data_IF_227356663707
#
_entry.id   IF_227356663707
#
_cell.length_a   1.000
_cell.length_b   1.000
_cell.length_c   1.000
_cell.angle_alpha   90.00
_cell.angle_beta   90.00
_cell.angle_gamma   90.00
#
_symmetry.space_group_name_H-M   'P 1'
#
loop_
_entity.id
_entity.type
_entity.pdbx_description
1 polymer ?
#
# COMPACT_ATOMS: atom_id res chain seq x y z
N UNK A 1 22.72 -0.38 -13.10
CA UNK A 1 22.09 -1.37 -12.07
C UNK A 1 22.31 -2.72 -13.11
N UNK A 2 22.35 -3.77 -12.36
CA UNK A 2 21.69 -5.20 -13.44
C UNK A 2 20.92 -6.01 -12.91
N UNK A 3 20.69 -5.74 -11.42
CA UNK A 3 19.13 -6.59 -10.68
C UNK A 3 18.53 -5.71 -10.27
N UNK A 4 17.30 -5.94 -9.54
CA UNK A 4 16.62 -5.20 -8.18
C UNK A 4 18.09 -5.36 -7.04
N UNK A 5 18.89 -6.20 -6.85
CA UNK A 5 19.80 -5.53 -5.21
C UNK A 5 20.66 -4.11 -6.14
N UNK A 6 20.52 -4.24 -6.83
CA UNK A 6 21.31 -2.71 -6.79
C UNK A 6 20.22 -1.44 -7.34
N UNK A 7 18.90 -1.12 -7.20
CA UNK A 7 17.75 -0.28 -6.99
C UNK A 7 16.99 -0.30 -5.94
N UNK A 8 17.48 0.98 -5.37
CA UNK A 8 16.69 1.81 -4.39
C UNK A 8 15.60 1.92 -4.27
N UNK A 9 14.71 2.28 -3.16
CA UNK A 9 13.54 2.75 -3.23
C UNK A 9 13.03 4.01 -4.01
N UNK A 10 13.71 4.65 -3.88
CA UNK A 10 13.35 5.79 -5.11
C UNK A 10 13.35 5.55 -6.23
N UNK A 11 14.59 5.10 -7.03
CA UNK A 11 14.77 4.30 -8.42
C UNK A 11 13.11 2.99 -8.78
N UNK A 12 13.01 2.61 -7.71
CA UNK A 12 12.10 1.62 -7.68
C UNK A 12 10.56 2.83 -8.22
N UNK A 13 10.13 3.71 -7.35
CA UNK A 13 9.34 4.76 -7.44
C UNK A 13 9.14 5.03 -8.76
N UNK A 14 10.47 5.58 -8.88
CA UNK A 14 10.75 6.20 -10.50
C UNK A 14 9.71 5.15 -11.62
N UNK A 15 10.33 4.09 -11.74
CA UNK A 15 9.79 2.61 -12.69
C UNK A 15 8.79 2.36 -12.46
N UNK A 16 7.85 2.21 -11.01
CA UNK A 16 6.91 1.56 -10.83
C UNK A 16 5.55 3.24 -11.54
N UNK A 17 6.12 4.70 -10.81
CA UNK A 17 5.37 5.58 -11.88
C UNK A 17 5.25 5.56 -13.42
N UNK A 18 6.02 4.68 -13.91
CA UNK A 18 6.31 4.96 -15.59
C UNK A 18 4.67 4.21 -15.50
N UNK A 19 3.90 3.17 -14.95
CA UNK A 19 3.05 2.31 -15.43
C UNK A 19 1.91 2.94 -15.11
N UNK A 20 1.98 4.14 -14.70
CA UNK A 20 0.89 5.12 -14.16
C UNK A 20 0.41 6.47 -15.24
N UNK A 21 1.43 6.49 -16.01
CA UNK A 21 1.93 7.78 -17.11
C UNK A 21 1.50 6.53 -18.71
N UNK A 22 0.54 7.48 -19.43
CA UNK A 22 0.03 7.17 -20.60
C UNK A 22 1.30 7.61 -21.61
N UNK A 23 1.94 6.70 -22.01
CA UNK A 23 2.88 6.51 -23.66
C UNK A 23 2.32 6.75 -24.88
N UNK A 24 2.75 7.54 -25.73
CA UNK A 24 2.86 6.95 -26.92
C UNK A 24 2.65 5.84 -27.86
N UNK A 25 3.82 5.01 -27.44
CA UNK A 25 4.39 4.16 -28.01
C UNK A 25 4.71 2.97 -27.09
N UNK A 26 4.92 2.12 -26.86
CA UNK A 26 5.63 0.99 -26.23
C UNK A 26 7.26 0.99 -26.08
N UNK A 27 7.88 1.65 -27.53
CA UNK A 27 8.70 2.17 -27.53
C UNK A 27 9.47 3.73 -26.26
N UNK A 28 8.54 4.72 -26.47
CA UNK A 28 8.79 5.90 -24.94
C UNK A 28 9.16 5.44 -23.93
N UNK A 29 8.21 4.62 -23.52
CA UNK A 29 8.34 3.63 -22.30
C UNK A 29 9.25 3.07 -22.24
N UNK A 30 10.00 2.13 -22.47
CA UNK A 30 11.22 1.26 -22.55
C UNK A 30 12.42 2.17 -22.71
N UNK A 31 12.50 3.37 -23.52
CA UNK A 31 13.64 4.56 -23.73
C UNK A 31 13.48 5.41 -22.21
N UNK A 32 12.34 5.75 -21.48
CA UNK A 32 12.25 6.01 -20.22
C UNK A 32 12.66 5.31 -19.16
N UNK A 33 12.21 3.91 -18.96
CA UNK A 33 13.04 2.67 -18.29
C UNK A 33 14.53 2.56 -18.76
N UNK A 34 14.64 2.56 -19.40
CA UNK A 34 16.50 2.55 -19.70
C UNK A 34 16.78 3.53 -19.49
N UNK A 35 16.58 5.32 -19.38
CA UNK A 35 17.10 6.25 -19.06
C UNK A 35 17.15 5.86 -17.69
N UNK A 36 16.33 5.50 -16.77
CA UNK A 36 16.31 5.48 -14.99
C UNK A 36 17.51 4.02 -14.59
N UNK A 37 17.22 3.79 -15.32
CA UNK A 37 18.35 1.94 -14.86
C UNK A 37 19.62 2.39 -15.49
N UNK A 38 19.95 2.85 -16.63
CA UNK A 38 21.47 3.37 -16.71
C UNK A 38 22.06 4.53 -16.71
N UNK A 39 21.34 5.77 -16.30
CA UNK A 39 21.30 6.90 -16.07
C UNK A 39 21.85 7.51 -17.53
N UNK A 40 21.31 7.26 -18.02
CA UNK A 40 21.52 7.80 -19.72
C UNK A 40 20.62 9.03 -20.32
N UNK A 41 20.46 9.61 -20.96
CA UNK A 41 19.74 11.01 -21.26
C UNK A 41 18.97 9.92 -22.79
N UNK A 42 17.81 10.43 -22.68
CA UNK A 42 16.87 9.38 -23.32
C UNK A 42 17.54 9.96 -25.21
N UNK A 43 17.94 11.27 -25.53
CA UNK A 43 18.61 11.48 -26.83
C UNK A 43 19.69 10.58 -27.11
N UNK A 44 20.39 10.07 -26.16
CA UNK A 44 21.93 9.10 -26.47
C UNK A 44 21.12 7.76 -26.11
N UNK A 45 19.66 7.61 -25.75
CA UNK A 45 19.54 6.49 -26.13
C UNK A 45 18.13 5.89 -27.27
N UNK A 46 17.80 7.16 -28.05
CA UNK A 46 17.76 6.97 -29.31
C UNK A 46 18.58 7.26 -30.58
N UNK A 47 19.87 7.75 -30.11
CA UNK A 47 20.91 7.82 -31.30
C UNK A 47 21.74 6.06 -31.10
N UNK A 48 20.95 5.06 -30.50
CA UNK A 48 21.81 4.00 -30.89
C UNK A 48 21.13 2.88 -31.49
N UNK A 49 21.84 2.40 -32.12
CA UNK A 49 21.73 1.68 -33.18
C UNK A 49 20.51 0.67 -32.77
N UNK A 50 20.14 -0.33 -33.59
CA UNK A 50 18.91 -1.57 -33.49
C UNK A 50 19.42 -2.33 -32.35
N UNK A 51 21.03 -2.91 -32.69
CA UNK A 51 21.65 -4.12 -32.37
C UNK A 51 21.81 -3.83 -30.73
N UNK A 52 22.20 -2.45 -30.64
CA UNK A 52 22.60 -1.84 -29.27
C UNK A 52 21.53 -1.92 -28.37
N UNK A 53 20.41 -0.91 -28.93
CA UNK A 53 18.95 -1.05 -28.23
C UNK A 53 18.48 -2.25 -27.63
N UNK A 54 18.75 -3.20 -28.48
CA UNK A 54 17.96 -4.56 -28.30
C UNK A 54 18.95 -5.22 -27.39
N UNK A 55 20.05 -5.19 -27.06
CA UNK A 55 21.46 -6.04 -26.53
C UNK A 55 21.12 -5.45 -25.05
N UNK A 56 20.85 -3.88 -24.54
CA UNK A 56 20.69 -3.14 -23.43
C UNK A 56 18.97 -3.52 -23.04
N UNK A 57 17.89 -3.44 -24.32
CA UNK A 57 16.97 -4.00 -23.39
C UNK A 57 16.80 -5.60 -22.83
N UNK A 58 17.44 -6.57 -23.62
CA UNK A 58 18.01 -7.61 -22.91
C UNK A 58 18.70 -7.65 -22.01
N UNK A 59 19.67 -6.88 -21.99
CA UNK A 59 20.24 -6.47 -20.20
C UNK A 59 19.41 -6.25 -19.20
N UNK A 60 18.25 -5.26 -19.44
CA UNK A 60 17.51 -4.81 -18.17
C UNK A 60 16.07 -5.33 -18.43
N UNK A 61 16.02 -6.60 -18.79
CA UNK A 61 14.60 -7.18 -18.93
C UNK A 61 14.25 -7.95 -17.56
N UNK A 62 15.62 -7.85 -16.36
CA UNK A 62 15.02 -8.34 -15.34
C UNK A 62 14.02 -6.87 -14.91
N UNK A 63 13.70 -6.10 -14.91
CA UNK A 63 13.34 -5.07 -14.54
C UNK A 63 11.42 -5.61 -14.65
N UNK A 64 11.15 -6.47 -15.44
CA UNK A 64 9.46 -7.08 -15.84
C UNK A 64 8.92 -8.16 -14.48
N UNK A 65 10.05 -8.52 -14.00
CA UNK A 65 9.63 -9.36 -12.63
C UNK A 65 10.00 -8.42 -11.75
N UNK A 66 9.11 -9.42 -10.48
CA UNK A 66 8.89 -8.15 -8.84
C UNK A 66 10.31 -8.72 -8.37
N UNK A 67 10.52 -7.55 -7.93
CA UNK A 67 11.51 -7.98 -6.73
C UNK A 67 11.41 -9.22 -5.65
N UNK A 68 12.63 -9.19 -4.96
CA UNK A 68 12.58 -10.66 -4.05
C UNK A 68 11.33 -10.78 -2.94
N UNK A 69 10.73 -11.49 -2.19
CA UNK A 69 10.04 -11.00 -1.11
C UNK A 69 10.32 -11.35 -0.33
N UNK A 70 12.00 -11.85 -0.08
CA UNK A 70 12.41 -11.49 1.14
C UNK A 70 13.01 -9.80 1.69
N UNK A 71 12.63 -9.74 2.77
CA UNK A 71 13.61 -8.69 3.75
C UNK A 71 14.14 -8.38 4.95
N UNK A 72 14.99 -7.21 5.66
CA UNK A 72 15.32 -7.67 6.52
C UNK A 72 14.44 -6.51 7.25
N UNK A 73 14.99 -7.34 8.64
CA UNK A 73 13.80 -7.37 10.08
C UNK A 73 13.98 -5.60 10.37
N UNK A 74 15.64 -5.15 10.10
CA UNK A 74 15.53 -3.89 10.76
C UNK A 74 16.41 -3.26 9.00
N UNK A 75 16.22 -2.06 8.96
CA UNK A 75 16.83 -1.50 7.92
C UNK A 75 17.08 0.28 8.56
N UNK A 76 18.73 0.92 8.78
CA UNK A 76 18.74 1.99 9.39
C UNK A 76 19.09 2.26 10.82
N UNK A 77 17.96 1.46 11.31
CA UNK A 77 17.69 1.32 12.87
C UNK A 77 15.94 1.11 13.33
N UNK A 78 15.76 0.86 12.18
CA UNK A 78 14.31 1.36 11.76
C UNK A 78 13.66 -0.67 11.80
N UNK A 79 12.60 -0.51 12.47
CA UNK A 79 11.99 -2.71 12.81
C UNK A 79 10.98 -2.43 12.30
N UNK A 80 11.03 -3.93 11.76
CA UNK A 80 9.81 -4.02 10.97
C UNK A 80 8.07 -4.08 11.82
N UNK A 81 7.60 -4.02 11.94
CA UNK A 81 5.95 -3.37 12.90
C UNK A 81 5.30 -5.14 12.19
N UNK A 82 4.89 -6.15 12.87
CA UNK A 82 3.97 -7.39 12.45
C UNK A 82 2.66 -6.98 12.57
N UNK A 83 2.19 -5.91 13.78
CA UNK A 83 1.19 -5.86 13.74
C UNK A 83 0.85 -4.20 13.90
N UNK A 84 -0.53 -3.85 13.30
CA UNK A 84 -1.26 -2.87 12.89
C UNK A 84 -2.48 -2.25 14.15
N UNK A 85 -2.75 -1.18 14.34
CA UNK A 85 -3.63 -0.01 14.72
C UNK A 85 -4.34 0.25 13.73
N UNK A 86 -5.68 0.39 14.44
CA UNK A 86 -6.67 0.75 13.51
C UNK A 86 -6.60 1.59 12.55
N UNK A 87 -5.45 3.37 12.95
CA UNK A 87 -4.91 4.15 12.26
C UNK A 87 -4.51 3.76 10.94
N UNK A 88 -3.34 2.78 11.39
CA UNK A 88 -1.95 2.34 10.68
C UNK A 88 -2.62 1.80 9.83
N UNK A 89 -3.34 0.94 9.82
CA UNK A 89 -3.83 -0.31 8.91
C UNK A 89 -4.53 1.11 7.91
N UNK A 90 -5.88 2.05 8.40
CA UNK A 90 -6.32 3.11 7.58
C UNK A 90 -5.67 3.59 6.75
N UNK A 91 -4.36 4.04 7.71
CA UNK A 91 -3.30 5.07 6.58
C UNK A 91 -2.38 4.57 5.75
N UNK A 92 -2.07 2.96 6.03
CA UNK A 92 -1.66 1.87 4.82
C UNK A 92 -2.32 1.75 3.36
N UNK A 93 -3.79 1.34 4.04
CA UNK A 93 -4.70 1.30 2.71
C UNK A 93 -4.93 2.67 1.97
N UNK A 94 -5.11 3.93 2.54
CA UNK A 94 -5.25 4.97 1.57
C UNK A 94 -3.41 5.16 0.80
N UNK A 95 -2.49 5.23 1.30
CA UNK A 95 -1.53 5.11 0.33
C UNK A 95 -1.67 3.97 -0.35
N UNK A 96 -1.93 2.78 -0.17
CA UNK A 96 -2.23 2.19 -1.12
C UNK A 96 -2.69 2.54 -3.05
N UNK A 97 -3.69 2.81 -2.25
CA UNK A 97 -4.45 3.89 -3.97
C UNK A 97 -3.29 4.37 -4.61
N UNK A 98 -2.33 4.99 -4.28
CA UNK A 98 -1.29 5.27 -5.37
C UNK A 98 0.06 5.01 -4.98
N UNK A 99 0.38 3.45 -4.62
CA UNK A 99 1.60 2.61 -4.29
C UNK A 99 2.98 3.69 -4.62
N UNK A 100 2.56 3.40 -6.08
CA UNK A 100 4.03 3.99 -6.98
C UNK A 100 4.78 4.98 -6.71
N UNK A 101 3.74 5.92 -5.77
CA UNK A 101 4.17 7.35 -5.70
C UNK A 101 4.35 7.60 -3.79
N UNK A 102 3.65 6.91 -3.21
CA UNK A 102 3.94 6.63 -1.71
C UNK A 102 4.82 5.36 -1.15
N UNK A 103 5.37 5.02 -1.77
CA UNK A 103 6.20 3.51 -1.15
C UNK A 103 7.02 3.81 0.13
N UNK A 104 7.77 4.99 -0.55
CA UNK A 104 8.59 5.44 0.65
C UNK A 104 7.70 5.80 2.31
N UNK A 105 6.70 6.30 1.81
CA UNK A 105 5.92 6.59 3.41
C UNK A 105 4.98 5.59 3.92
N UNK A 106 5.04 4.30 3.22
CA UNK A 106 4.46 2.84 3.15
C UNK A 106 5.56 2.28 4.00
N UNK A 107 6.61 2.37 3.34
CA UNK A 107 8.00 2.04 4.68
C UNK A 107 8.10 2.65 5.66
N UNK A 108 7.44 3.59 5.92
CA UNK A 108 7.76 4.45 7.32
C UNK A 108 6.76 4.29 8.15
N UNK A 109 5.93 3.42 7.77
CA UNK A 109 4.86 3.07 8.50
C UNK A 109 4.90 1.88 9.34
N UNK A 110 5.56 1.14 7.83
CA UNK A 110 6.02 -0.44 8.30
C UNK A 110 6.84 -0.73 8.78
N UNK A 111 8.12 0.04 9.22
CA UNK A 111 9.48 0.15 10.01
C UNK A 111 9.42 1.53 10.60
N UNK A 112 9.52 0.64 11.87
CA UNK A 112 9.55 1.91 12.88
C UNK A 112 10.69 1.75 14.46
N UNK A 113 11.00 2.74 15.24
CA UNK A 113 11.40 2.61 16.09
C UNK A 113 11.08 1.99 16.87
N UNK A 114 11.85 1.15 17.71
CA UNK A 114 11.05 0.96 19.11
C UNK A 114 12.06 1.09 20.55
N UNK A 115 10.85 0.64 21.37
CA UNK A 115 11.56 0.76 22.85
C UNK A 115 11.07 -0.44 23.36
N UNK A 116 12.47 -0.83 24.52
CA UNK A 116 11.36 -2.06 25.39
C UNK A 116 10.86 -1.08 26.40
N UNK A 117 9.92 -1.73 26.43
CA UNK A 117 8.94 -1.66 28.34
C UNK A 117 9.46 -2.30 29.07
N UNK A 118 9.27 -1.98 30.39
CA UNK A 118 9.83 -2.53 31.83
C UNK A 118 9.82 -4.45 31.62
N UNK A 119 9.00 -4.37 30.93
CA UNK A 119 9.07 -6.86 30.65
C UNK A 119 9.67 -6.56 29.93
N UNK A 120 10.10 -5.96 28.63
CA UNK A 120 11.04 -6.59 27.83
C UNK A 120 10.02 -6.34 26.46
N UNK A 121 9.03 -6.36 26.60
CA UNK A 121 7.92 -5.86 24.88
C UNK A 121 8.40 -4.98 24.07
N UNK A 122 8.63 -5.21 22.71
CA UNK A 122 8.84 -4.21 21.83
C UNK A 122 7.26 -2.80 22.00
N UNK A 123 7.74 -2.03 22.12
CA UNK A 123 6.64 -0.40 21.84
C UNK A 123 7.56 0.04 21.39
N UNK A 124 6.44 0.15 19.49
CA UNK A 124 6.73 1.09 18.84
C UNK A 124 6.41 2.30 18.66
N UNK A 125 7.29 3.73 18.33
CA UNK A 125 6.26 5.20 18.57
C UNK A 125 5.26 5.48 17.79
N UNK A 126 5.13 6.01 18.61
CA UNK A 126 3.15 6.51 18.25
C UNK A 126 3.74 7.07 16.59
N UNK A 127 2.61 6.92 15.48
CA UNK A 127 2.69 7.30 14.13
C UNK A 127 2.00 8.85 14.55
N UNK A 128 2.60 9.61 15.07
CA UNK A 128 2.76 11.01 15.89
C UNK A 128 3.81 11.97 14.90
N UNK A 129 4.42 11.08 13.97
CA UNK A 129 5.48 11.79 13.27
C UNK A 129 5.08 12.32 11.53
N UNK A 130 5.81 13.30 11.46
CA UNK A 130 5.20 13.70 9.23
C UNK A 130 5.95 12.77 9.07
N UNK A 131 5.07 11.86 7.94
CA UNK A 131 5.51 10.89 7.20
C UNK A 131 6.58 11.43 6.20
N UNK A 132 6.02 12.81 5.24
CA UNK A 132 6.45 13.34 4.71
C UNK A 132 7.98 13.93 4.99
N UNK A 133 8.55 13.35 6.36
CA UNK A 133 9.97 14.20 7.06
C UNK A 133 10.61 13.00 6.54
N UNK A 134 9.96 11.74 6.94
CA UNK A 134 10.49 10.30 7.32
C UNK A 134 10.46 9.33 6.11
N UNK A 135 9.81 9.93 5.12
CA UNK A 135 10.08 9.09 3.72
C UNK A 135 11.72 8.96 3.22
N UNK A 136 12.32 10.13 3.85
CA UNK A 136 13.43 10.53 2.57
C UNK A 136 14.57 9.46 3.83
N UNK A 137 14.15 9.02 5.14
CA UNK A 137 14.86 7.92 5.24
C UNK A 137 14.99 6.58 4.51
N UNK A 138 13.91 6.04 3.98
CA UNK A 138 14.15 5.28 3.38
C UNK A 138 14.02 5.20 1.06
N UNK A 139 14.53 6.26 1.29
CA UNK A 139 15.12 6.74 -0.83
C UNK A 139 15.92 5.69 -0.83
N UNK A 140 17.21 5.91 -0.12
CA UNK A 140 18.33 5.32 -0.78
C UNK A 140 18.35 3.42 0.03
N UNK A 141 17.51 3.44 0.58
CA UNK A 141 17.35 2.12 1.00
C UNK A 141 17.08 1.10 -0.39
N UNK A 142 17.76 -0.12 -0.18
CA UNK A 142 17.77 -1.31 -1.45
C UNK A 142 16.55 -2.04 -1.32
N UNK A 143 15.76 -1.89 -2.67
CA UNK A 143 13.96 -1.84 -2.78
C UNK A 143 14.09 -3.82 -2.34
N UNK A 144 15.32 -4.57 -2.45
CA UNK A 144 15.68 -6.12 -1.62
C UNK A 144 15.41 -6.27 -0.21
N UNK A 145 15.74 -5.15 0.36
CA UNK A 145 16.01 -4.99 1.69
C UNK A 145 14.72 -4.84 2.41
N UNK A 146 13.65 -4.22 1.73
CA UNK A 146 12.28 -3.85 2.28
C UNK A 146 11.21 -4.29 1.41
N UNK A 147 10.98 -4.83 -0.06
CA UNK A 147 9.92 -5.36 -0.67
C UNK A 147 9.24 -6.06 0.37
N UNK A 148 9.80 -7.21 0.30
CA UNK A 148 9.18 -8.31 1.40
C UNK A 148 8.37 -7.86 2.30
N UNK A 149 8.47 -7.26 2.78
CA UNK A 149 7.90 -6.55 4.30
C UNK A 149 6.45 -5.50 3.59
N UNK A 150 6.51 -4.93 2.30
CA UNK A 150 5.57 -4.60 1.67
C UNK A 150 4.10 -5.42 1.51
N UNK A 151 4.96 -6.63 0.68
CA UNK A 151 4.29 -7.88 0.26
C UNK A 151 3.62 -8.49 1.84
N UNK A 152 4.96 -8.69 2.96
CA UNK A 152 3.92 -9.18 3.99
C UNK A 152 2.66 -8.65 4.46
N UNK A 153 2.48 -7.17 4.39
CA UNK A 153 1.54 -5.98 4.86
C UNK A 153 0.32 -6.73 3.76
N UNK A 154 0.53 -6.32 2.30
CA UNK A 154 -0.72 -6.91 1.10
C UNK A 154 -0.96 -8.41 2.04
N UNK A 155 -0.51 -9.34 2.01
CA UNK A 155 -1.08 -10.91 2.26
C UNK A 155 -1.88 -10.96 3.69
N UNK A 156 -1.08 -10.07 5.13
CA UNK A 156 -2.19 -10.05 6.00
C UNK A 156 -3.43 -9.16 5.52
N UNK A 157 -3.08 -8.21 4.65
CA UNK A 157 -4.48 -6.87 4.90
C UNK A 157 -5.10 -7.98 4.00
N UNK A 158 -5.14 -8.74 3.30
CA UNK A 158 -5.88 -9.39 2.21
C UNK A 158 -6.69 -10.57 2.96
N UNK A 159 -5.80 -11.29 3.70
CA UNK A 159 -6.37 -12.72 4.22
C UNK A 159 -6.86 -11.51 5.59
N UNK A 160 -6.60 -10.38 6.43
CA UNK A 160 -7.59 -9.68 7.36
C UNK A 160 -9.33 -9.86 6.78
N UNK A 161 -9.10 -8.76 5.54
CA UNK A 161 -10.23 -8.15 4.85
C UNK A 161 -11.28 -9.81 4.72
N UNK A 162 -10.51 -11.02 4.30
CA UNK A 162 -10.94 -12.13 4.33
C UNK A 162 -11.70 -12.69 5.12
N UNK A 163 -10.92 -12.55 6.38
CA UNK A 163 -11.92 -12.68 7.99
C UNK A 163 -13.14 -12.40 8.18
N UNK A 164 -13.18 -11.15 7.92
CA UNK A 164 -14.17 -9.94 8.29
C UNK A 164 -15.22 -9.38 6.85
N UNK A 165 -14.87 -10.65 6.24
CA UNK A 165 -16.04 -10.25 5.16
C UNK A 165 -17.38 -9.69 5.40
N UNK A 166 -17.77 -10.41 6.39
CA UNK A 166 -19.16 -10.71 6.81
C UNK A 166 -19.43 -9.13 7.27
N UNK A 167 -18.67 -8.73 8.04
CA UNK A 167 -18.52 -6.67 8.20
C UNK A 167 -18.57 -5.98 7.44
N UNK A 168 -18.22 -5.94 6.39
CA UNK A 168 -18.18 -5.02 4.94
C UNK A 168 -19.66 -5.45 4.03
N UNK A 169 -19.83 -6.92 3.78
CA UNK A 169 -20.81 -7.20 3.35
C UNK A 169 -21.70 -7.58 3.71
N UNK A 170 -22.76 -6.75 4.66
CA UNK A 170 -23.77 -7.44 5.39
C UNK A 170 -24.66 -8.04 4.09
N UNK A 171 -25.10 -9.17 4.80
CA UNK A 171 -26.07 -10.03 3.44
C UNK A 171 -27.47 -9.55 3.84
N UNK A 172 -27.60 -8.43 2.77
CA UNK A 172 -28.98 -8.08 2.24
C UNK A 172 -29.79 -9.40 2.23
N UNK A 173 -30.35 -9.76 2.86
CA UNK A 173 -31.19 -10.93 2.42
C UNK A 173 -32.19 -9.90 1.63
N UNK A 174 -31.65 -10.85 0.03
CA UNK A 174 -32.92 -10.17 -1.11
C UNK A 174 -34.09 -10.30 -0.88
N UNK A 175 -35.11 -9.68 -0.57
CA UNK A 175 -36.58 -10.00 -1.03
C UNK A 175 -36.13 -9.89 -2.36
N UNK A 176 -37.09 -11.24 -3.06
CA UNK A 176 -37.16 -10.85 -4.58
C UNK A 176 -37.75 -9.53 -5.15
N UNK A 177 -36.75 -8.87 -5.92
CA UNK A 177 -37.25 -7.70 -6.69
C UNK A 177 -37.14 -8.78 -8.37
N UNK A 178 -38.32 -7.82 -8.87
CA UNK A 178 -38.37 -8.42 -10.86
C UNK A 178 -37.21 -7.64 -11.01
N UNK A 179 -36.94 -8.75 -12.40
CA UNK A 179 -35.69 -8.78 -13.37
C UNK A 179 -35.61 -7.47 -14.39
N UNK A 180 -36.47 -6.92 -14.08
CA UNK A 180 -36.98 -5.88 -15.70
C UNK A 180 -36.70 -4.17 -15.70
N UNK A 181 -35.85 -3.93 -14.43
CA UNK A 181 -35.64 -2.23 -14.70
C UNK A 181 -34.39 -1.88 -14.17
N UNK A 182 -32.93 -2.66 -14.96
CA UNK A 182 -31.82 -3.16 -14.12
C UNK A 182 -30.99 -1.66 -14.93
N UNK A 183 -31.18 -0.83 -15.85
CA UNK A 183 -29.96 -0.12 -16.66
C UNK A 183 -29.78 1.04 -16.15
N UNK A 184 -30.52 2.06 -15.36
CA UNK A 184 -30.25 3.28 -15.04
C UNK A 184 -30.05 3.28 -13.52
N UNK A 185 -30.66 2.49 -12.45
CA UNK A 185 -30.81 2.07 -11.78
C UNK A 185 -29.49 1.63 -10.58
N UNK A 186 -28.67 0.80 -11.81
CA UNK A 186 -27.09 -0.02 -11.33
C UNK A 186 -25.91 0.56 -11.90
N UNK A 187 -25.99 1.62 -12.40
CA UNK A 187 -24.91 2.64 -12.75
C UNK A 187 -25.17 3.91 -11.48
N UNK A 188 -25.95 4.28 -11.33
CA UNK A 188 -26.52 4.85 -9.88
C UNK A 188 -26.04 4.34 -8.56
N UNK A 189 -26.36 3.40 -8.46
CA UNK A 189 -25.96 2.20 -7.49
C UNK A 189 -24.40 1.46 -7.24
N UNK A 190 -24.07 1.57 -8.14
CA UNK A 190 -22.33 1.64 -8.47
C UNK A 190 -21.61 2.92 -8.08
N UNK A 191 -21.89 4.10 -8.50
CA UNK A 191 -21.49 5.49 -8.43
C UNK A 191 -21.73 5.65 -6.83
N UNK A 192 -22.67 5.32 -6.32
CA UNK A 192 -23.25 5.55 -4.95
C UNK A 192 -22.03 4.64 -3.69
N UNK A 193 -22.01 3.45 -4.71
CA UNK A 193 -21.05 2.20 -3.67
C UNK A 193 -19.73 3.12 -3.62
N UNK A 194 -19.20 3.31 -5.18
CA UNK A 194 -17.96 4.16 -5.00
C UNK A 194 -17.90 5.32 -4.09
N UNK A 195 -18.73 6.27 -4.08
CA UNK A 195 -18.45 7.27 -2.82
C UNK A 195 -18.97 6.44 -1.72
N UNK A 196 -19.51 5.34 -1.42
CA UNK A 196 -19.96 5.02 -0.22
C UNK A 196 -18.39 4.66 0.98
N UNK A 197 -17.56 3.95 -0.43
CA UNK A 197 -16.41 3.16 0.04
C UNK A 197 -15.48 3.83 0.36
N UNK A 198 -15.36 5.22 -0.58
CA UNK A 198 -14.20 6.23 -0.51
C UNK A 198 -14.06 6.46 0.91
N UNK A 199 -15.56 6.12 2.01
CA UNK A 199 -15.82 6.93 3.32
C UNK A 199 -15.96 5.99 4.10
N UNK A 200 -15.44 4.55 3.75
CA UNK A 200 -16.01 3.29 4.63
C UNK A 200 -14.82 3.55 5.90
N UNK A 201 -14.12 3.79 6.02
CA UNK A 201 -13.26 3.77 6.85
C UNK A 201 -13.90 5.31 7.49
N UNK A 202 -13.11 6.27 7.05
CA UNK A 202 -14.03 7.78 7.97
C UNK A 202 -15.31 7.38 8.89
N UNK A 203 -16.05 6.36 8.06
CA UNK A 203 -17.68 6.30 8.70
C UNK A 203 -17.64 5.24 9.95
N UNK A 204 -16.51 4.14 9.55
CA UNK A 204 -16.62 3.16 10.60
C UNK A 204 -15.84 3.48 12.14
N UNK A 205 -14.94 5.07 11.81
CA UNK A 205 -14.41 5.77 13.10
C UNK A 205 -15.85 6.14 13.74
N UNK A 206 -16.36 7.06 12.71
CA UNK A 206 -17.60 7.46 13.45
C UNK A 206 -18.34 6.71 14.10
N UNK A 207 -18.69 5.32 13.26
CA UNK A 207 -19.73 5.23 14.06
C UNK A 207 -19.35 4.71 15.62
N UNK A 208 -18.05 3.89 15.79
CA UNK A 208 -17.30 3.41 16.61
C UNK A 208 -17.05 4.59 18.01
N UNK A 209 -17.37 5.89 17.35
CA UNK A 209 -16.36 7.03 18.30
C UNK A 209 -18.13 7.34 18.97
N UNK A 210 -19.09 6.74 18.29
CA UNK A 210 -20.35 7.77 18.48
C UNK A 210 -20.82 8.91 18.07
N UNK A 211 -20.29 9.35 17.09
CA UNK A 211 -19.75 10.71 16.61
C UNK A 211 -18.95 11.54 17.58
N UNK A 212 -18.40 11.54 18.60
CA UNK A 212 -17.26 11.80 19.37
C UNK A 212 -16.25 11.85 18.99
N UNK A 213 -15.71 13.03 18.15
CA UNK A 213 -14.66 13.12 17.94
C UNK A 213 -13.34 12.94 18.99
N UNK A 214 -13.44 13.46 20.07
CA UNK A 214 -12.37 13.25 21.17
C UNK A 214 -11.87 11.77 21.34
N UNK A 215 -12.77 10.53 20.72
CA UNK A 215 -12.28 9.35 20.98
C UNK A 215 -11.95 8.70 19.62
N UNK A 216 -11.43 9.83 18.70
CA UNK A 216 -10.85 9.48 17.16
C UNK A 216 -9.68 8.22 17.78
N UNK A 217 -8.51 9.79 18.55
CA UNK A 217 -7.24 9.14 18.96
C UNK A 217 -7.07 7.71 19.92
N UNK A 218 -7.97 7.78 20.58
CA UNK A 218 -8.17 6.71 21.52
C UNK A 218 -8.50 5.49 20.69
N UNK A 219 -9.50 5.38 19.19
CA UNK A 219 -9.53 4.22 18.13
C UNK A 219 -8.91 3.66 17.62
N UNK A 220 -8.40 4.66 17.07
CA UNK A 220 -7.10 4.65 15.98
C UNK A 220 -5.97 4.17 16.87
N UNK A 221 -5.97 4.00 17.84
CA UNK A 221 -4.02 3.50 18.39
C UNK A 221 -4.94 2.05 18.97
N UNK A 222 -6.20 1.71 19.13
CA UNK A 222 -6.04 -0.02 19.24
C UNK A 222 -5.84 -0.80 18.15
N UNK A 223 -5.12 -2.25 18.55
CA UNK A 223 -4.79 -2.92 17.86
C UNK A 223 -6.03 -3.17 16.58
N UNK A 224 -5.65 -3.44 15.24
CA UNK A 224 -6.83 -3.69 14.23
C UNK A 224 -7.87 -4.76 14.87
N UNK A 225 -7.22 -6.07 14.74
CA UNK A 225 -8.05 -7.46 15.53
C UNK A 225 -8.74 -7.42 16.74
N UNK A 226 -8.54 -6.36 17.26
CA UNK A 226 -9.24 -6.14 18.53
C UNK A 226 -10.70 -5.30 17.96
N UNK A 227 -10.42 -4.42 17.53
CA UNK A 227 -11.40 -3.37 17.20
C UNK A 227 -12.85 -4.42 16.06
N UNK A 228 -12.00 -5.11 15.40
CA UNK A 228 -12.91 -6.05 14.45
C UNK A 228 -13.39 -7.24 15.02
N UNK A 229 -12.97 -7.63 16.44
CA UNK A 229 -13.38 -8.78 17.15
C UNK A 229 -14.25 -8.47 17.92
N UNK A 230 -14.47 -7.28 18.31
CA UNK A 230 -15.52 -6.56 19.00
C UNK A 230 -16.59 -5.98 17.65
N UNK A 231 -16.37 -5.58 16.76
CA UNK A 231 -17.49 -5.11 15.58
C UNK A 231 -18.00 -6.60 15.31
N UNK A 232 -17.32 -7.94 15.15
CA UNK A 232 -18.12 -9.18 14.63
C UNK A 232 -18.87 -9.64 16.34
N UNK A 233 -18.28 -9.31 17.18
CA UNK A 233 -18.95 -9.76 18.97
C UNK A 233 -20.20 -8.99 18.53
N UNK A 234 -20.36 -7.49 18.35
CA UNK A 234 -21.21 -6.47 18.33
C UNK A 234 -22.82 -7.28 17.36
N UNK A 235 -22.08 -7.59 16.27
CA UNK A 235 -22.65 -7.83 15.12
C UNK A 235 -23.85 -9.57 15.47
N UNK A 236 -22.88 -10.48 15.63
CA UNK A 236 -23.53 -11.72 16.57
C UNK A 236 -24.76 -11.25 17.27
N UNK A 237 -24.61 -10.40 18.46
CA UNK A 237 -24.89 -10.74 19.34
C UNK A 237 -25.63 -9.88 19.73
N UNK A 238 -25.78 -8.68 18.76
CA UNK A 238 -27.04 -7.09 18.71
C UNK A 238 -26.66 -6.49 20.03
N UNK A 239 -25.52 -6.33 20.24
CA UNK A 239 -24.75 -5.54 21.52
C UNK A 239 -25.16 -4.39 21.06
#
# INVERSE_FOLDING_TARGET
>A
MKAWHDVTVETFMELRGLETIPFDSPFDLELERLSILTDTDIEELQNLDLSEFSALTKEYAWVKSAPAKNFKQEINGFHFKEWYTLGEFIDLNHLFENEAQNFDKILSILFRVFKQDEWGNRVFEPLQFDLEQRKHEFKDVLINDCFGGVVFFVEFRDNFLKVYENLFNPVVESDELDENELDQEDIKAEEEEKKLSKFSWERLIFDLSGGDLTKVDQLTDLPIILVFNMLSMKQTYGI
#
